data_IF_363373240432
#
_entry.id   IF_363373240432
#
_cell.length_a   1.000
_cell.length_b   1.000
_cell.length_c   1.000
_cell.angle_alpha   90.00
_cell.angle_beta   90.00
_cell.angle_gamma   90.00
#
_symmetry.space_group_name_H-M   'P 1'
#
loop_
_entity.id
_entity.type
_entity.pdbx_description
1 polymer ?
#
# COMPACT_ATOMS: atom_id res chain seq x y z
N UNK A 1 8.32 15.98 14.89
CA UNK A 1 8.68 16.79 13.70
C UNK A 1 7.87 15.89 12.55
N UNK A 2 8.41 14.81 12.23
CA UNK A 2 7.97 13.93 10.58
C UNK A 2 6.79 13.45 10.61
N UNK A 3 6.58 12.93 11.67
CA UNK A 3 5.09 12.41 12.40
C UNK A 3 4.07 13.47 12.10
N UNK A 4 3.99 14.69 12.39
CA UNK A 4 3.15 16.04 12.38
C UNK A 4 3.54 16.15 10.78
N UNK A 5 4.42 16.50 10.70
CA UNK A 5 4.37 16.39 9.50
C UNK A 5 3.89 15.96 8.13
N UNK A 6 3.80 14.56 8.46
CA UNK A 6 2.97 13.63 7.64
C UNK A 6 1.72 14.10 7.38
N UNK A 7 1.05 14.25 8.59
CA UNK A 7 -0.26 14.79 8.44
C UNK A 7 -0.40 16.12 7.67
N UNK A 8 0.63 16.72 7.53
CA UNK A 8 0.26 17.95 6.41
C UNK A 8 0.18 17.70 4.81
N UNK A 9 1.28 16.61 4.47
CA UNK A 9 1.82 15.82 3.50
C UNK A 9 2.59 14.90 3.71
N UNK A 10 1.59 13.92 2.92
CA UNK A 10 2.48 12.25 3.31
C UNK A 10 3.68 12.15 2.25
N UNK A 11 4.24 13.11 1.17
CA UNK A 11 5.54 13.06 0.92
C UNK A 11 6.67 14.03 1.88
N UNK A 12 6.52 14.31 2.85
CA UNK A 12 7.46 14.36 3.77
C UNK A 12 8.27 13.32 4.56
N UNK A 13 7.45 11.82 4.17
CA UNK A 13 8.18 10.57 4.22
C UNK A 13 9.69 10.73 3.50
N UNK A 14 9.56 11.13 2.40
CA UNK A 14 11.11 11.45 1.26
C UNK A 14 12.16 11.79 2.35
N UNK A 15 11.56 12.61 3.03
CA UNK A 15 12.80 13.42 4.45
C UNK A 15 13.79 11.68 5.07
N UNK A 16 12.84 10.97 4.98
CA UNK A 16 13.46 9.90 5.32
C UNK A 16 15.13 9.49 5.52
N UNK A 17 15.01 9.03 4.48
CA UNK A 17 16.35 8.96 3.54
C UNK A 17 17.57 9.97 3.79
N UNK A 18 17.09 11.01 3.71
CA UNK A 18 18.19 12.42 4.12
C UNK A 18 18.31 12.43 5.70
N UNK A 19 17.66 12.27 6.14
CA UNK A 19 17.80 11.97 8.00
C UNK A 19 18.34 10.97 8.59
N UNK A 20 18.35 9.31 7.58
CA UNK A 20 19.05 8.27 7.66
C UNK A 20 20.55 8.32 7.39
N UNK A 21 20.33 9.01 6.38
CA UNK A 21 22.39 9.35 6.13
C UNK A 21 22.62 10.24 6.59
N UNK A 22 22.04 11.52 7.19
CA UNK A 22 22.73 12.25 8.00
C UNK A 22 23.04 11.64 9.15
N UNK A 23 22.01 10.80 10.03
CA UNK A 23 22.16 10.20 11.02
C UNK A 23 23.59 9.33 10.84
N UNK A 24 23.84 8.18 9.50
CA UNK A 24 25.13 7.52 9.59
C UNK A 24 26.31 8.40 9.71
N UNK A 25 26.41 9.47 8.66
CA UNK A 25 27.67 10.42 8.73
C UNK A 25 27.98 11.01 10.10
N UNK A 26 26.71 11.00 11.21
CA UNK A 26 27.02 11.86 12.41
C UNK A 26 27.44 10.72 13.90
N UNK A 27 27.01 9.36 13.28
CA UNK A 27 27.75 8.20 14.27
C UNK A 27 28.74 7.76 14.09
N UNK A 28 28.97 7.35 12.35
CA UNK A 28 30.54 6.29 12.31
C UNK A 28 30.98 7.20 11.95
N UNK A 29 32.32 7.32 12.52
CA UNK A 29 33.58 7.81 12.31
C UNK A 29 34.66 7.67 11.38
N UNK A 30 34.29 7.01 10.47
CA UNK A 30 35.06 6.50 9.02
C UNK A 30 33.80 6.23 7.87
N UNK A 31 32.85 7.19 7.65
CA UNK A 31 31.59 7.08 6.64
C UNK A 31 32.48 6.05 5.59
N UNK A 32 31.96 5.26 5.13
CA UNK A 32 32.51 5.01 3.23
C UNK A 32 31.21 5.12 2.60
N UNK A 33 31.32 5.07 1.17
CA UNK A 33 30.65 4.88 0.07
C UNK A 33 29.51 3.64 0.43
N UNK A 34 30.12 2.11 0.84
CA UNK A 34 29.47 1.15 0.94
C UNK A 34 28.15 0.89 2.22
N UNK A 35 28.69 2.16 3.27
CA UNK A 35 28.11 1.93 4.23
C UNK A 35 27.02 3.43 3.84
N UNK A 36 27.24 4.20 3.02
CA UNK A 36 26.28 5.26 2.45
C UNK A 36 25.49 4.41 1.57
N UNK A 37 25.34 3.55 1.15
CA UNK A 37 24.81 2.82 0.00
C UNK A 37 23.45 2.12 0.87
N UNK A 38 23.91 1.39 1.86
CA UNK A 38 23.10 0.21 2.86
C UNK A 38 22.76 1.68 3.39
N UNK A 39 22.64 2.31 3.96
CA UNK A 39 21.98 3.51 4.79
C UNK A 39 20.97 3.96 3.98
N UNK A 40 21.08 4.41 3.19
CA UNK A 40 20.02 4.48 1.78
C UNK A 40 19.16 3.81 1.38
N UNK A 41 19.82 1.92 1.13
CA UNK A 41 18.59 1.28 0.91
C UNK A 41 17.77 0.69 1.73
N UNK A 42 18.65 0.81 3.67
CA UNK A 42 17.91 0.71 4.32
C UNK A 42 16.75 1.79 4.85
N UNK A 43 16.99 2.94 4.50
CA UNK A 43 16.38 4.37 4.66
C UNK A 43 14.92 4.24 3.35
N UNK A 44 14.98 3.51 2.17
CA UNK A 44 13.66 3.09 1.26
C UNK A 44 12.77 2.05 2.03
N UNK A 45 13.84 1.18 2.33
CA UNK A 45 12.94 -0.03 3.34
C UNK A 45 12.43 0.52 4.09
N UNK A 46 12.74 1.20 5.17
CA UNK A 46 11.89 1.85 6.40
C UNK A 46 10.67 2.59 5.48
N UNK A 47 10.87 3.61 4.64
CA UNK A 47 9.45 4.11 4.30
C UNK A 47 8.60 3.42 3.03
N UNK A 48 8.94 1.96 2.45
CA UNK A 48 8.73 1.06 1.97
C UNK A 48 7.61 0.45 3.22
N UNK A 49 8.06 0.35 4.33
CA UNK A 49 7.16 -0.36 5.46
C UNK A 49 6.26 0.42 6.00
N UNK A 50 6.39 1.94 5.92
CA UNK A 50 5.28 2.59 6.61
C UNK A 50 4.22 2.79 5.56
N UNK A 51 5.04 2.94 4.06
CA UNK A 51 3.50 3.01 3.10
C UNK A 51 2.70 1.76 2.64
N UNK A 52 3.09 0.55 2.60
CA UNK A 52 3.05 -0.38 2.42
C UNK A 52 2.43 -1.78 3.42
N UNK A 53 2.99 -1.18 4.95
CA UNK A 53 2.74 -2.04 5.95
C UNK A 53 2.31 -1.49 7.29
N UNK A 54 2.42 -0.17 7.47
CA UNK A 54 2.45 0.50 8.80
C UNK A 54 0.35 1.34 8.62
N UNK A 55 0.66 2.09 7.34
CA UNK A 55 -0.73 2.36 7.36
C UNK A 55 -1.52 1.62 6.52
N UNK A 56 -1.64 0.70 5.58
CA UNK A 56 -2.43 0.20 5.20
C UNK A 56 -2.95 -0.94 5.96
N UNK A 57 -2.28 -1.38 6.24
CA UNK A 57 -2.46 -2.51 7.48
C UNK A 57 -2.75 -2.33 8.78
N UNK A 58 -2.81 -0.97 9.42
CA UNK A 58 -3.90 -0.31 10.29
C UNK A 58 -5.40 -0.34 9.78
N UNK A 59 -5.64 0.14 8.70
CA UNK A 59 -6.87 0.30 8.50
C UNK A 59 -7.37 -1.18 7.97
N UNK A 60 -6.95 -1.72 7.17
CA UNK A 60 -7.36 -3.08 6.83
C UNK A 60 -7.75 -4.25 8.49
N UNK A 61 -6.49 -3.72 9.45
CA UNK A 61 -7.34 -4.39 10.46
C UNK A 61 -8.14 -3.73 11.26
N UNK A 62 -8.63 -2.36 10.84
CA UNK A 62 -10.03 -1.47 11.38
C UNK A 62 -11.17 -2.28 10.90
N UNK A 63 -10.68 -1.92 9.29
CA UNK A 63 -12.29 -2.59 8.58
C UNK A 63 -12.52 -4.34 9.17
N UNK A 64 -11.64 -5.50 9.09
CA UNK A 64 -12.05 -6.32 9.71
C UNK A 64 -12.37 -6.40 11.09
N UNK A 65 -11.85 -5.61 11.91
CA UNK A 65 -12.97 -5.07 13.55
C UNK A 65 -14.30 -4.53 12.97
N UNK A 66 -14.65 -3.73 12.00
CA UNK A 66 -15.44 -3.23 11.96
C UNK A 66 -16.70 -3.98 11.24
N UNK A 67 -16.34 -4.72 10.43
CA UNK A 67 -17.35 -5.81 9.89
C UNK A 67 -17.49 -6.65 11.06
N UNK A 68 -17.05 -6.89 11.71
CA UNK A 68 -17.17 -8.04 13.07
C UNK A 68 -18.22 -7.14 14.37
N UNK A 69 -18.19 -5.65 14.41
CA UNK A 69 -18.85 -4.77 14.95
C UNK A 69 -19.83 -4.71 14.33
N UNK A 70 -19.93 -4.28 13.17
CA UNK A 70 -21.37 -4.04 12.97
C UNK A 70 -22.21 -4.93 12.03
N UNK A 71 -21.69 -6.24 11.40
CA UNK A 71 -22.31 -6.75 10.96
C UNK A 71 -22.88 -7.80 11.75
N UNK A 72 -21.86 -8.51 12.90
CA UNK A 72 -21.21 -9.68 14.00
C UNK A 72 -22.74 -9.23 14.98
N UNK A 73 -21.97 -8.37 15.56
CA UNK A 73 -22.46 -7.61 17.56
C UNK A 73 -23.77 -6.52 16.81
N UNK A 74 -24.18 -6.32 15.56
CA UNK A 74 -25.23 -5.42 15.61
C UNK A 74 -24.90 -3.63 15.84
N UNK A 75 -23.45 -3.25 16.04
CA UNK A 75 -23.42 -2.01 16.60
C UNK A 75 -23.23 -1.10 15.66
N UNK A 76 -23.63 0.22 15.76
CA UNK A 76 -23.35 1.18 14.93
C UNK A 76 -22.02 1.51 14.31
N UNK A 77 -22.09 1.62 12.82
CA UNK A 77 -21.27 2.24 11.67
C UNK A 77 -19.83 2.92 12.91
N UNK A 78 -18.90 2.97 12.30
CA UNK A 78 -17.65 3.18 12.68
C UNK A 78 -17.23 2.72 14.13
N UNK A 79 -17.99 1.76 15.05
CA UNK A 79 -17.61 1.35 15.83
C UNK A 79 -16.94 0.70 16.20
N UNK A 80 -16.88 -0.85 15.05
CA UNK A 80 -15.20 -1.33 15.39
C UNK A 80 -13.75 -0.79 15.11
N UNK A 81 -13.82 0.02 14.15
CA UNK A 81 -13.07 0.95 13.47
C UNK A 81 -11.85 1.60 14.92
N UNK A 82 -13.24 2.29 15.79
CA UNK A 82 -12.78 3.12 16.52
C UNK A 82 -12.28 2.15 17.72
N UNK A 83 -13.35 1.01 18.31
CA UNK A 83 -12.37 -0.02 19.31
C UNK A 83 -11.35 -0.40 19.17
N UNK A 84 -11.16 -0.93 18.02
CA UNK A 84 -9.72 -1.31 17.62
C UNK A 84 -8.77 0.13 17.84
N UNK A 85 -9.01 1.12 17.45
CA UNK A 85 -7.99 2.30 17.55
C UNK A 85 -7.67 2.52 18.37
N UNK A 86 -8.77 2.25 19.87
CA UNK A 86 -8.30 2.65 21.41
C UNK A 86 -7.39 1.37 21.66
N UNK A 87 -7.62 0.29 21.38
CA UNK A 87 -6.98 -0.95 21.62
C UNK A 87 -5.97 -0.87 21.58
N UNK A 88 -5.37 -0.75 19.79
CA UNK A 88 -4.04 -0.79 19.79
C UNK A 88 -3.51 0.83 19.76
N UNK A 89 -4.03 1.67 20.52
CA UNK A 89 -3.29 3.10 20.68
C UNK A 89 -2.90 1.98 22.75
N UNK A 90 -4.09 1.71 23.14
CA UNK A 90 -3.55 1.23 24.63
C UNK A 90 -2.68 0.39 24.67
N UNK A 91 -2.44 -0.60 23.70
CA UNK A 91 -1.12 -1.79 23.68
C UNK A 91 -0.07 -1.37 23.56
N UNK A 92 0.22 -0.34 22.39
CA UNK A 92 1.47 0.70 22.26
C UNK A 92 1.84 1.44 23.63
N UNK A 93 0.77 1.97 24.33
CA UNK A 93 1.19 2.68 25.75
C UNK A 93 1.55 1.87 26.80
N UNK A 94 0.95 0.75 26.57
CA UNK A 94 1.36 -0.20 27.54
C UNK A 94 2.94 -0.91 27.35
N UNK A 95 3.05 -1.27 25.62
CA UNK A 95 4.34 -1.56 25.49
C UNK A 95 5.53 -0.87 25.91
N UNK A 96 5.39 0.98 25.64
CA UNK A 96 6.46 1.65 26.13
C UNK A 96 6.02 1.55 27.64
N UNK A 97 5.46 1.82 28.14
CA UNK A 97 5.34 1.49 29.97
C UNK A 97 6.39 0.28 30.32
N UNK A 98 5.99 -1.14 29.44
CA UNK A 98 7.14 -2.23 29.97
C UNK A 98 8.33 -2.12 29.86
N UNK A 99 8.64 -1.27 29.01
CA UNK A 99 9.93 -0.95 28.19
C UNK A 99 10.79 -0.26 28.65
N UNK A 100 9.82 0.66 29.50
CA UNK A 100 10.42 1.86 30.43
C UNK A 100 10.50 1.00 31.73
N UNK A 101 9.80 0.29 32.29
CA UNK A 101 9.53 -0.22 34.04
C UNK A 101 11.04 -1.37 34.03
N UNK A 102 11.34 -2.10 33.06
CA UNK A 102 11.77 -3.33 32.87
C UNK A 102 11.47 -4.42 33.83
N UNK A 103 10.47 -4.51 34.17
CA UNK A 103 9.90 -5.54 35.60
C UNK A 103 10.26 -6.72 35.12
N UNK A 104 9.35 -7.05 33.77
CA UNK A 104 9.92 -8.45 33.19
C UNK A 104 10.17 -8.68 31.65
N UNK A 105 10.66 -9.48 31.59
CA UNK A 105 11.55 -9.95 30.03
C UNK A 105 9.93 -10.27 29.35
N UNK A 106 9.24 -11.14 29.86
CA UNK A 106 8.44 -11.47 28.93
C UNK A 106 7.36 -11.15 29.14
N UNK A 107 6.59 -10.33 29.56
CA UNK A 107 5.83 -9.03 29.71
C UNK A 107 6.21 -7.84 28.66
N UNK A 108 7.26 -7.31 28.52
CA UNK A 108 8.08 -6.56 27.34
C UNK A 108 7.60 -7.23 26.08
N UNK A 109 8.15 -8.80 26.30
CA UNK A 109 8.21 -9.24 24.78
C UNK A 109 6.89 -9.33 24.12
N UNK A 110 5.64 -9.81 25.17
CA UNK A 110 4.41 -9.61 24.98
C UNK A 110 3.81 -8.33 25.00
N UNK A 111 4.34 -7.27 25.47
CA UNK A 111 3.30 -6.13 25.10
C UNK A 111 4.04 -6.02 23.75
N UNK A 112 5.58 -5.94 23.47
CA UNK A 112 5.79 -5.31 22.30
C UNK A 112 5.64 -5.98 21.51
N UNK A 113 5.07 -7.31 21.24
CA UNK A 113 4.45 -8.19 20.03
C UNK A 113 2.90 -7.94 19.78
N UNK A 114 2.46 -7.73 20.57
CA UNK A 114 1.02 -7.32 21.04
C UNK A 114 0.82 -5.73 20.20
N UNK A 115 1.71 -4.61 20.62
CA UNK A 115 1.87 -3.36 19.86
C UNK A 115 2.11 -3.36 18.18
N UNK A 116 3.20 -4.48 17.82
CA UNK A 116 3.55 -4.36 16.55
C UNK A 116 2.61 -5.02 15.92
N UNK A 117 1.87 -6.26 16.38
CA UNK A 117 0.60 -6.71 15.73
C UNK A 117 -0.25 -5.76 15.26
N UNK A 118 -0.72 -5.00 16.54
CA UNK A 118 -2.33 -3.93 16.25
C UNK A 118 -1.84 -2.99 15.48
N UNK A 119 -0.44 -2.45 15.29
CA UNK A 119 0.37 -1.52 14.45
C UNK A 119 0.10 -1.88 12.77
N UNK A 120 -0.59 -3.34 12.55
CA UNK A 120 -0.75 -3.77 11.16
C UNK A 120 0.64 -3.80 9.99
N UNK A 121 1.76 -3.39 10.70
CA UNK A 121 2.98 -3.32 10.12
C UNK A 121 3.45 -4.58 9.57
N UNK A 122 2.53 -5.73 9.83
CA UNK A 122 2.63 -7.07 9.15
C UNK A 122 2.28 -7.47 8.54
N UNK A 123 0.64 -6.72 7.81
CA UNK A 123 -0.08 -6.85 7.48
C UNK A 123 0.63 -5.86 5.85
N UNK A 124 1.33 -6.72 5.10
CA UNK A 124 1.96 -6.26 3.73
C UNK A 124 0.66 -7.32 2.32
N UNK A 125 0.32 -6.78 1.47
CA UNK A 125 -0.01 -7.14 0.60
C UNK A 125 -1.50 -7.99 0.65
N UNK A 126 -1.92 -8.57 -0.32
CA UNK A 126 -3.41 -8.76 0.04
C UNK A 126 -3.84 -9.99 0.14
N UNK A 127 -2.85 -10.92 0.81
CA UNK A 127 -2.47 -12.80 1.11
C UNK A 127 -2.82 -12.29 2.52
N UNK A 128 -3.17 -13.94 3.09
CA UNK A 128 -2.77 -14.17 4.33
C UNK A 128 -1.21 -14.93 4.66
N UNK A 129 -0.79 -15.24 3.92
CA UNK A 129 0.70 -15.98 3.73
C UNK A 129 1.82 -14.90 4.73
N UNK A 130 1.55 -13.87 4.04
CA UNK A 130 2.67 -12.73 4.23
C UNK A 130 2.73 -12.59 5.58
N UNK A 131 1.51 -12.11 6.10
CA UNK A 131 1.29 -11.51 7.80
C UNK A 131 1.51 -12.94 8.53
N UNK A 132 0.82 -13.98 8.51
CA UNK A 132 1.18 -15.20 9.25
C UNK A 132 2.70 -15.20 8.98
N UNK A 133 3.61 -15.03 8.32
CA UNK A 133 4.90 -15.49 8.40
C UNK A 133 5.76 -14.66 9.28
N UNK A 134 5.63 -13.23 8.87
CA UNK A 134 6.16 -12.46 9.30
C UNK A 134 5.72 -12.54 10.93
N UNK A 135 4.69 -12.30 11.13
CA UNK A 135 4.11 -12.97 12.77
C UNK A 135 4.73 -13.89 13.68
N UNK A 136 4.97 -15.43 12.33
CA UNK A 136 5.54 -16.00 13.33
C UNK A 136 7.03 -15.88 12.97
N UNK A 137 7.87 -15.20 12.34
CA UNK A 137 8.87 -15.26 12.72
C UNK A 137 9.11 -14.48 13.79
N UNK A 138 8.65 -13.15 13.94
CA UNK A 138 8.54 -12.16 15.06
C UNK A 138 8.49 -12.77 16.33
N UNK A 139 7.59 -13.45 16.62
CA UNK A 139 7.27 -14.44 18.04
C UNK A 139 8.40 -15.40 17.92
N UNK A 140 9.34 -15.92 16.75
CA UNK A 140 10.27 -16.81 17.19
C UNK A 140 11.45 -15.93 17.47
N UNK A 141 11.75 -15.08 17.12
CA UNK A 141 12.25 -13.86 16.68
C UNK A 141 12.54 -13.48 18.82
N UNK A 142 11.50 -13.21 19.08
CA UNK A 142 11.13 -12.71 20.59
C UNK A 142 11.07 -13.69 21.44
N UNK A 143 10.91 -14.51 21.38
CA UNK A 143 10.53 -15.70 22.29
C UNK A 143 11.87 -16.87 22.31
N UNK A 144 12.19 -17.10 21.05
CA UNK A 144 12.74 -17.94 21.18
C UNK A 144 14.41 -17.71 21.21
N UNK A 145 14.77 -16.94 20.04
CA UNK A 145 15.97 -16.65 19.41
C UNK A 145 16.76 -15.48 20.44
N UNK A 146 15.85 -14.35 20.91
CA UNK A 146 16.22 -13.50 22.08
C UNK A 146 16.30 -13.29 23.15
N UNK A 147 17.87 -13.47 23.67
CA UNK A 147 17.92 -14.21 24.60
C UNK A 147 17.65 -12.94 26.04
N UNK A 148 18.06 -11.47 25.41
CA UNK A 148 17.66 -10.11 26.09
C UNK A 148 17.44 -9.38 25.58
N UNK A 149 16.70 -8.51 25.67
CA UNK A 149 15.85 -7.25 25.41
C UNK A 149 16.63 -5.96 24.90
N UNK A 150 17.16 -5.66 23.66
CA UNK A 150 18.21 -4.41 23.77
C UNK A 150 17.06 -3.52 23.39
N UNK A 151 16.65 -3.02 24.51
CA UNK A 151 15.91 -2.03 25.30
C UNK A 151 15.56 -0.52 24.88
N UNK A 152 16.91 -0.51 24.43
CA UNK A 152 16.68 0.74 23.54
C UNK A 152 16.58 1.08 22.15
N UNK A 153 16.61 0.01 21.26
CA UNK A 153 15.91 -0.31 19.86
C UNK A 153 14.34 -0.80 20.22
N UNK A 154 14.04 -1.18 20.93
CA UNK A 154 12.61 -1.74 21.11
C UNK A 154 11.73 -0.37 21.07
N UNK A 155 12.33 0.63 22.29
CA UNK A 155 11.95 1.85 22.40
C UNK A 155 12.08 2.69 21.39
N UNK A 156 12.88 2.51 20.63
CA UNK A 156 13.27 3.33 19.10
C UNK A 156 12.04 2.74 18.05
N UNK A 157 12.17 1.99 17.98
CA UNK A 157 10.89 1.49 17.30
C UNK A 157 9.45 1.69 17.80
N UNK A 158 9.12 1.78 19.09
CA UNK A 158 7.79 1.62 19.32
C UNK A 158 7.66 3.16 19.69
N UNK A 159 8.33 3.90 19.76
CA UNK A 159 7.83 5.40 19.83
C UNK A 159 8.31 6.50 18.37
N UNK A 160 9.11 5.90 17.47
CA UNK A 160 8.68 5.94 16.00
C UNK A 160 7.43 5.57 15.27
N UNK A 161 7.07 4.49 15.60
CA UNK A 161 5.12 3.81 15.13
C UNK A 161 4.83 5.04 16.10
N UNK A 162 4.33 5.02 17.39
CA UNK A 162 3.80 5.89 17.99
C UNK A 162 3.65 7.50 17.33
N UNK A 163 4.59 8.10 17.04
CA UNK A 163 4.66 9.39 16.29
C UNK A 163 4.10 9.15 15.34
N UNK A 164 4.73 8.45 14.56
CA UNK A 164 3.65 8.29 12.91
C UNK A 164 2.05 8.13 13.28
N UNK A 165 1.76 7.48 14.16
CA UNK A 165 0.38 7.13 14.56
C UNK A 165 -0.45 8.77 15.13
N UNK A 166 0.39 9.24 15.88
CA UNK A 166 0.21 10.63 16.19
C UNK A 166 -0.03 11.29 14.65
N UNK A 167 0.77 11.12 13.90
CA UNK A 167 0.61 12.09 12.73
C UNK A 167 -0.54 11.76 11.75
N UNK A 168 -0.70 10.67 11.77
CA UNK A 168 -1.65 9.79 10.91
C UNK A 168 -3.67 10.01 11.64
N UNK A 169 -3.13 10.15 13.02
CA UNK A 169 -4.37 10.42 13.59
C UNK A 169 -5.27 12.19 13.07
N UNK A 170 -4.76 12.66 12.04
CA UNK A 170 -5.52 14.07 11.87
C UNK A 170 -6.15 13.18 10.33
N UNK A 171 -6.25 12.10 9.90
CA UNK A 171 -7.27 11.72 9.26
C UNK A 171 -8.51 11.34 9.75
N UNK A 172 -8.29 10.78 10.88
CA UNK A 172 -9.38 10.57 11.90
C UNK A 172 -10.58 11.87 11.54
N UNK A 173 -10.32 12.90 11.60
CA UNK A 173 -10.98 14.13 11.44
C UNK A 173 -11.26 14.09 10.16
N UNK A 174 -11.03 13.46 9.09
CA UNK A 174 -11.49 13.24 8.09
C UNK A 174 -12.57 12.91 8.10
N UNK A 175 -12.66 11.90 8.27
CA UNK A 175 -13.83 10.87 8.46
C UNK A 175 -14.64 11.41 9.42
N UNK A 176 -14.48 12.17 10.42
CA UNK A 176 -15.72 13.03 11.12
C UNK A 176 -16.35 14.18 10.75
N UNK A 177 -15.14 14.62 10.09
CA UNK A 177 -15.86 15.75 8.66
C UNK A 177 -16.75 15.14 7.76
N UNK A 178 -16.29 13.94 7.15
CA UNK A 178 -17.15 13.59 6.16
C UNK A 178 -18.72 13.48 7.15
N UNK A 179 -18.38 12.81 7.83
CA UNK A 179 -19.95 12.03 8.54
C UNK A 179 -20.72 13.17 8.67
N UNK A 180 -20.31 14.46 8.82
CA UNK A 180 -21.17 15.58 9.25
C UNK A 180 -21.71 16.00 7.75
N UNK A 181 -21.23 15.27 6.79
CA UNK A 181 -21.86 15.94 5.59
C UNK A 181 -21.13 17.27 4.90
N UNK A 182 -20.22 17.88 5.13
CA UNK A 182 -20.16 19.45 4.78
C UNK A 182 -19.93 19.46 3.12
N UNK A 183 -20.11 20.90 2.51
CA UNK A 183 -20.56 21.21 1.40
C UNK A 183 -19.64 21.21 0.45
N UNK A 184 -18.31 20.87 0.82
CA UNK A 184 -17.52 20.36 0.17
C UNK A 184 -16.84 18.75 1.06
N UNK A 185 -17.51 17.53 0.33
CA UNK A 185 -17.37 15.98 1.07
C UNK A 185 -16.07 15.63 -0.33
N UNK A 186 -15.94 15.81 -0.86
CA UNK A 186 -14.42 15.35 -2.00
C UNK A 186 -14.73 13.71 -1.74
N UNK A 187 -15.10 12.39 -2.19
CA UNK A 187 -15.20 11.31 -2.10
C UNK A 187 -15.38 10.59 -0.59
N UNK A 188 -16.42 11.38 0.01
CA UNK A 188 -17.15 11.88 1.15
C UNK A 188 -16.65 10.13 1.90
N UNK A 189 -15.41 9.92 2.44
CA UNK A 189 -14.88 8.77 3.23
C UNK A 189 -15.28 9.14 4.65
N UNK A 190 -16.91 8.83 4.65
CA UNK A 190 -17.37 8.56 5.83
C UNK A 190 -17.40 7.00 6.98
N UNK A 191 -15.94 6.60 6.09
CA UNK A 191 -16.17 4.85 7.19
C UNK A 191 -14.92 4.34 6.72
N UNK A 192 -14.16 3.92 7.75
CA UNK A 192 -12.91 2.60 7.17
C UNK A 192 -12.96 2.23 5.93
N UNK A 193 -13.72 1.83 5.23
CA UNK A 193 -13.50 1.40 3.99
C UNK A 193 -13.44 2.41 2.93
N UNK A 194 -14.05 3.70 2.75
CA UNK A 194 -13.74 4.97 2.26
C UNK A 194 -12.36 5.03 2.02
N UNK A 195 -12.07 5.59 3.45
CA UNK A 195 -11.30 5.87 4.10
C UNK A 195 -9.61 5.19 3.59
N UNK A 196 -9.74 4.06 3.44
CA UNK A 196 -8.98 3.03 2.82
C UNK A 196 -8.73 3.37 1.70
N UNK A 197 -9.93 3.54 0.55
CA UNK A 197 -9.43 4.50 -0.94
C UNK A 197 -9.28 5.86 -1.43
N UNK A 198 -9.52 6.21 -0.12
CA UNK A 198 -8.69 7.92 0.50
C UNK A 198 -7.54 8.05 0.46
N UNK A 199 -6.95 7.09 1.19
CA UNK A 199 -5.71 7.32 1.58
C UNK A 199 -4.53 6.10 0.36
N UNK A 200 -4.99 5.39 -0.12
CA UNK A 200 -4.55 4.77 -1.36
C UNK A 200 -4.31 5.34 -2.67
N UNK A 201 -5.10 6.45 -2.43
CA UNK A 201 -5.50 7.63 -3.65
C UNK A 201 -6.01 7.00 -5.25
N UNK A 202 -6.93 5.80 -4.90
CA UNK A 202 -7.74 5.34 -5.73
C UNK A 202 -8.20 5.62 -6.97
N UNK A 203 -8.37 7.12 -6.46
CA UNK A 203 -9.67 8.04 -7.66
C UNK A 203 -8.31 7.91 -8.76
N UNK A 204 -6.64 8.58 -8.75
CA UNK A 204 -6.29 8.51 -9.46
C UNK A 204 -5.48 7.62 -10.10
N UNK A 205 -6.10 6.22 -9.94
CA UNK A 205 -5.72 4.74 -11.07
C UNK A 205 -4.37 4.57 -10.33
N UNK A 206 -4.01 3.64 -10.71
CA UNK A 206 -2.50 2.84 -10.86
C UNK A 206 -1.50 3.19 -11.43
N UNK A 207 -0.12 3.32 -10.99
CA UNK A 207 0.66 3.29 -12.28
C UNK A 207 1.68 2.22 -11.67
N UNK A 208 2.25 1.23 -12.79
CA UNK A 208 2.92 0.44 -12.58
C UNK A 208 4.66 1.17 -12.09
N UNK A 209 5.15 0.46 -11.12
CA UNK A 209 6.26 1.02 -10.15
C UNK A 209 7.54 0.27 -10.27
N UNK A 210 7.24 -0.99 -10.10
CA UNK A 210 8.27 -1.86 -10.36
C UNK A 210 8.02 -2.75 -11.64
N UNK A 211 6.70 -3.14 -11.77
CA UNK A 211 6.64 -3.96 -13.05
C UNK A 211 5.19 -4.13 -13.25
N UNK A 212 4.99 -3.72 -14.39
CA UNK A 212 3.75 -3.62 -15.35
C UNK A 212 3.68 -2.97 -16.62
N UNK A 213 2.21 -2.58 -17.19
CA UNK A 213 2.57 -2.51 -18.54
C UNK A 213 3.19 -1.42 -19.40
N UNK A 214 3.56 -1.54 -20.71
CA UNK A 214 3.94 -0.38 -21.73
C UNK A 214 3.04 0.03 -22.16
N UNK A 215 3.41 1.82 -22.53
CA UNK A 215 2.49 2.34 -23.27
C UNK A 215 1.48 1.74 -24.54
N UNK A 216 2.02 0.65 -25.52
CA UNK A 216 1.33 0.24 -26.04
C UNK A 216 0.82 -1.38 -25.84
N UNK A 217 0.77 -1.58 -24.59
CA UNK A 217 -0.38 -2.30 -24.00
C UNK A 217 -1.82 -2.33 -24.29
N UNK A 218 -2.50 -3.16 -24.52
CA UNK A 218 -3.77 -3.08 -25.30
C UNK A 218 -5.05 -3.68 -23.67
N UNK A 219 -5.70 -4.08 -23.84
CA UNK A 219 -7.04 -5.06 -22.84
C UNK A 219 -7.12 -5.97 -23.78
N UNK A 220 -6.90 -7.55 -23.23
CA UNK A 220 -7.12 -8.62 -23.16
C UNK A 220 -8.54 -8.63 -23.36
N UNK A 221 -9.26 -9.08 -24.49
CA UNK A 221 -10.39 -9.75 -24.88
C UNK A 221 -10.72 -11.57 -24.27
N UNK A 222 -11.72 -11.42 -23.71
CA UNK A 222 -12.26 -13.02 -23.65
C UNK A 222 -13.63 -13.33 -24.57
N UNK A 223 -13.51 -14.21 -25.66
CA UNK A 223 -14.34 -14.62 -26.81
C UNK A 223 -15.17 -15.03 -26.21
N UNK A 224 -16.68 -15.05 -25.64
CA UNK A 224 -17.86 -16.37 -25.34
C UNK A 224 -18.39 -17.35 -26.60
N UNK A 225 -19.28 -18.08 -25.94
CA UNK A 225 -19.44 -18.87 -27.04
C UNK A 225 -20.44 -18.77 -27.77
N UNK A 226 -20.69 -17.62 -28.14
CA UNK A 226 -21.63 -16.84 -29.15
C UNK A 226 -20.50 -16.20 -29.84
N UNK A 227 -19.03 -16.04 -29.72
CA UNK A 227 -18.26 -15.59 -30.67
C UNK A 227 -18.20 -13.52 -29.75
N UNK A 228 -18.75 -13.86 -29.23
CA UNK A 228 -18.80 -11.71 -29.24
C UNK A 228 -17.26 -11.68 -27.79
N UNK A 229 -16.70 -10.47 -28.25
CA UNK A 229 -15.72 -10.03 -27.50
C UNK A 229 -15.81 -9.27 -26.02
N UNK A 230 -15.76 -9.69 -24.95
CA UNK A 230 -15.71 -9.24 -23.64
C UNK A 230 -14.51 -8.84 -23.03
N UNK A 231 -14.49 -7.56 -22.46
CA UNK A 231 -13.23 -7.20 -21.67
C UNK A 231 -12.64 -8.08 -20.67
N UNK A 232 -11.72 -8.38 -20.65
CA UNK A 232 -11.15 -9.33 -19.63
C UNK A 232 -10.81 -8.34 -18.12
N UNK A 233 -11.56 -8.70 -17.19
CA UNK A 233 -11.26 -7.99 -15.99
C UNK A 233 -11.11 -8.94 -14.97
N UNK A 234 -10.11 -8.91 -13.86
CA UNK A 234 -9.62 -9.47 -12.72
C UNK A 234 -10.54 -9.18 -11.91
N UNK A 235 -11.11 -10.25 -10.98
CA UNK A 235 -11.59 -9.46 -9.97
C UNK A 235 -10.53 -9.42 -8.80
N UNK A 236 -10.36 -7.85 -8.36
CA UNK A 236 -9.58 -7.85 -7.35
C UNK A 236 -10.65 -7.88 -5.64
N UNK A 237 -10.19 -7.20 -4.78
CA UNK A 237 -11.08 -6.59 -3.60
C UNK A 237 -11.89 -6.82 -3.07
N UNK A 238 -12.94 -7.01 -2.81
CA UNK A 238 -14.12 -6.64 -2.19
C UNK A 238 -14.92 -5.39 -1.75
N UNK A 239 -14.99 -4.52 -2.31
CA UNK A 239 -15.97 -3.30 -2.12
C UNK A 239 -17.13 -3.44 -0.94
N UNK A 240 -17.16 -3.00 0.38
CA UNK A 240 -18.11 -2.94 1.07
C UNK A 240 -19.30 -1.39 0.68
N UNK A 241 -20.46 -1.44 1.30
CA UNK A 241 -21.05 -0.22 1.24
C UNK A 241 -22.09 -0.51 2.28
N UNK A 242 -22.30 0.70 2.84
CA UNK A 242 -23.40 0.54 3.95
C UNK A 242 -24.98 -0.07 3.00
N UNK A 243 -25.64 -0.60 3.44
CA UNK A 243 -26.60 -1.07 3.60
C UNK A 243 -27.73 -0.09 3.58
N UNK A 244 -29.03 -0.18 2.23
CA UNK A 244 -29.79 0.48 2.06
C UNK A 244 -30.64 0.41 3.34
N UNK A 245 -31.25 1.14 4.31
CA UNK A 245 -32.29 1.25 5.14
C UNK A 245 -33.41 1.01 4.93
N UNK A 246 -34.29 0.22 5.01
CA UNK A 246 -35.83 0.03 4.49
C UNK A 246 -36.39 0.90 5.48
N UNK A 247 -36.49 0.61 6.70
CA UNK A 247 -36.55 1.18 7.60
C UNK A 247 -35.63 2.32 8.72
N UNK A 248 -36.09 2.94 9.50
CA UNK A 248 -35.05 3.58 10.62
C UNK A 248 -34.86 3.07 11.87
N UNK A 249 -35.56 1.36 12.18
CA UNK A 249 -34.70 0.77 12.76
C UNK A 249 -34.15 -0.38 12.43
N UNK A 250 -33.72 -0.31 10.99
CA UNK A 250 -33.21 -1.44 10.30
C UNK A 250 -31.68 -1.21 11.14
N UNK A 251 -31.01 -2.50 11.65
CA UNK A 251 -29.23 -2.43 11.78
C UNK A 251 -28.31 -1.50 11.18
N UNK A 252 -27.49 -1.10 11.05
CA UNK A 252 -26.54 -0.93 10.32
C UNK A 252 -25.64 -2.25 10.10
N UNK A 253 -25.36 -2.08 8.51
CA UNK A 253 -24.95 -3.33 8.27
C UNK A 253 -24.05 -3.06 7.14
N UNK A 254 -22.72 -3.53 6.58
CA UNK A 254 -22.14 -3.67 5.18
C UNK A 254 -22.55 -4.69 4.72
N UNK A 255 -22.88 -4.28 3.70
CA UNK A 255 -23.04 -5.83 2.08
C UNK A 255 -21.63 -5.19 1.31
N UNK A 256 -21.50 -6.72 0.54
CA UNK A 256 -21.13 -6.66 -0.54
C UNK A 256 -21.28 -6.01 -1.93
N UNK A 257 -21.22 -4.62 -1.90
CA UNK A 257 -21.74 -3.73 -3.27
C UNK A 257 -20.93 -4.02 -4.52
N UNK A 258 -19.99 -4.51 -4.86
CA UNK A 258 -18.91 -5.55 -5.70
C UNK A 258 -17.56 -5.86 -5.33
N UNK A 259 -16.75 -5.74 -6.50
CA UNK A 259 -15.44 -6.31 -6.72
C UNK A 259 -14.61 -4.96 -7.53
N UNK A 260 -13.77 -4.56 -6.67
CA UNK A 260 -12.49 -3.65 -7.34
C UNK A 260 -11.84 -4.56 -9.19
N UNK A 261 -12.32 -4.38 -9.72
CA UNK A 261 -12.10 -4.78 -10.95
C UNK A 261 -11.08 -4.11 -11.77
N UNK A 262 -10.09 -4.97 -12.44
CA UNK A 262 -9.21 -4.18 -13.07
C UNK A 262 -9.08 -4.73 -14.91
N UNK A 263 -8.78 -4.00 -15.66
CA UNK A 263 -8.41 -4.54 -17.09
C UNK A 263 -7.30 -5.26 -17.28
N UNK A 264 -7.50 -6.64 -18.05
CA UNK A 264 -6.09 -7.00 -17.77
C UNK A 264 -5.84 -6.95 -19.35
N UNK A 265 -4.48 -6.11 -19.25
CA UNK A 265 -3.40 -5.72 -20.29
C UNK A 265 -2.72 -6.84 -20.48
N UNK A 266 -2.09 -6.68 -21.74
CA UNK A 266 -1.22 -7.60 -22.85
C UNK A 266 -0.12 -8.09 -22.11
N UNK A 267 0.42 -9.25 -21.22
CA UNK A 267 1.17 -9.50 -20.32
C UNK A 267 2.48 -9.39 -21.22
N UNK A 268 2.65 -9.84 -22.17
CA UNK A 268 3.81 -9.43 -22.92
C UNK A 268 4.30 -8.34 -23.46
N UNK A 269 3.88 -7.37 -22.98
CA UNK A 269 4.82 -5.99 -23.00
C UNK A 269 4.64 -5.62 -21.70
N UNK A 270 4.56 -6.23 -20.67
CA UNK A 270 4.76 -5.97 -19.49
C UNK A 270 6.55 -5.81 -19.15
N UNK A 271 6.86 -4.90 -18.63
CA UNK A 271 8.05 -4.97 -18.33
C UNK A 271 8.58 -4.53 -16.62
N UNK A 272 9.87 -4.68 -16.62
CA UNK A 272 10.67 -4.00 -15.34
C UNK A 272 10.56 -2.66 -14.92
N UNK A 273 10.50 -1.78 -14.11
CA UNK A 273 10.58 -0.42 -13.76
C UNK A 273 10.10 0.33 -15.00
N UNK A 274 8.78 0.29 -15.54
CA UNK A 274 7.88 0.90 -16.97
C UNK A 274 7.93 2.36 -16.49
N UNK A 275 8.84 3.32 -17.37
CA UNK A 275 8.95 4.79 -17.55
C UNK A 275 8.26 5.30 -18.25
N UNK A 276 7.54 4.10 -19.74
CA UNK A 276 6.98 4.54 -20.74
C UNK A 276 5.68 3.83 -20.87
N UNK A 277 4.75 4.20 -19.42
CA UNK A 277 3.39 3.41 -19.29
C UNK A 277 2.24 3.56 -20.12
N UNK A 278 2.32 5.00 -20.39
CA UNK A 278 1.02 5.92 -20.70
C UNK A 278 0.56 6.22 -22.21
N UNK A 279 -0.12 5.45 -23.01
CA UNK A 279 -0.30 5.53 -24.42
C UNK A 279 -1.00 6.28 -24.57
N UNK A 280 -1.29 8.15 -23.67
CA UNK A 280 -1.37 8.84 -24.31
C UNK A 280 -0.53 9.77 -24.51
N UNK A 281 0.74 9.43 -24.32
CA UNK A 281 2.32 9.94 -24.57
C UNK A 281 3.47 8.97 -25.63
N UNK A 282 2.69 7.80 -26.50
CA UNK A 282 3.27 7.11 -27.28
C UNK A 282 3.77 7.70 -28.43
N UNK A 283 3.52 8.58 -28.88
CA UNK A 283 3.99 9.64 -29.92
C UNK A 283 5.62 10.66 -29.11
N UNK A 284 4.73 10.91 -28.09
CA UNK A 284 5.75 12.22 -27.60
C UNK A 284 7.39 11.05 -26.66
N UNK A 285 6.63 9.74 -26.76
CA UNK A 285 7.95 8.64 -25.98
C UNK A 285 8.96 8.30 -27.24
N UNK A 286 8.59 8.29 -28.58
CA UNK A 286 9.04 8.27 -29.39
C UNK A 286 9.74 9.47 -30.25
N UNK A 287 9.42 11.00 -30.10
CA UNK A 287 10.19 12.17 -30.55
C UNK A 287 11.23 12.25 -29.56
N UNK A 288 10.61 11.93 -28.14
CA UNK A 288 11.76 12.04 -27.29
C UNK A 288 13.31 11.20 -26.92
N UNK A 289 12.85 10.48 -27.09
CA UNK A 289 14.01 9.39 -26.85
C UNK A 289 14.69 8.92 -28.24
N UNK A 290 13.36 9.25 -29.55
CA UNK A 290 14.43 7.99 -30.72
C UNK A 290 14.01 6.52 -30.80
N UNK A 291 13.42 6.53 -29.95
CA UNK A 291 13.14 4.69 -29.41
C UNK A 291 12.86 4.12 -30.72
N UNK A 292 13.25 2.69 -30.79
CA UNK A 292 12.78 1.87 -31.89
C UNK A 292 12.01 0.84 -31.05
N UNK A 293 11.86 0.21 -30.05
CA UNK A 293 12.00 -0.73 -29.50
C UNK A 293 12.02 -2.12 -30.29
N UNK A 294 10.93 -2.83 -29.96
CA UNK A 294 11.40 -4.31 -30.29
C UNK A 294 9.67 -5.16 -30.73
N UNK A 295 9.93 -5.52 -32.06
CA UNK A 295 8.49 -6.44 -32.19
C UNK A 295 8.15 -7.34 -31.80
N UNK A 296 6.85 -7.23 -30.59
CA UNK A 296 6.67 -8.46 -29.80
C UNK A 296 4.45 -8.88 -30.11
N UNK A 297 4.71 -10.30 -30.66
CA UNK A 297 3.30 -10.38 -30.97
C UNK A 297 3.05 -10.55 -29.32
N UNK A 298 1.26 -9.97 -29.93
CA UNK A 298 0.74 -9.91 -28.65
C UNK A 298 -0.43 -10.62 -28.69
N UNK A 299 -1.41 -11.54 -27.56
CA UNK A 299 -2.63 -11.62 -27.62
C UNK A 299 -3.59 -10.81 -27.27
N UNK A 300 -4.28 -10.57 -28.24
CA UNK A 300 -5.73 -9.79 -28.28
C UNK A 300 -6.84 -9.70 -27.81
N UNK A 301 -6.85 -11.41 -28.03
CA UNK A 301 -8.06 -12.02 -27.26
C UNK A 301 -7.99 -13.18 -27.12
N UNK A 302 -8.66 -14.30 -25.96
CA UNK A 302 -8.48 -15.53 -25.54
C UNK A 302 -10.12 -16.06 -25.47
N UNK A 303 -9.99 -17.61 -25.36
CA UNK A 303 -11.19 -18.17 -25.33
C UNK A 303 -11.44 -18.59 -23.87
N UNK A 304 -12.37 -18.89 -23.47
CA UNK A 304 -12.95 -19.18 -21.92
C UNK A 304 -12.02 -19.60 -21.55
N UNK A 305 -10.91 -20.52 -21.81
CA UNK A 305 -10.34 -21.62 -21.51
C UNK A 305 -8.63 -20.96 -21.08
N UNK A 306 -8.80 -19.73 -21.82
CA UNK A 306 -7.48 -18.72 -21.64
C UNK A 306 -6.22 -18.86 -23.32
N UNK A 307 -6.93 -19.75 -23.74
CA UNK A 307 -5.86 -20.35 -25.34
C UNK A 307 -6.12 -18.85 -26.23
N UNK A 308 -5.04 -18.71 -26.77
CA UNK A 308 -4.85 -17.67 -27.52
C UNK A 308 -6.22 -17.94 -28.46
N UNK A 309 -7.28 -16.90 -29.01
CA UNK A 309 -8.13 -16.95 -29.77
C UNK A 309 -7.56 -16.85 -31.39
N UNK A 310 -7.69 -17.79 -32.59
CA UNK A 310 -7.42 -17.72 -34.08
C UNK A 310 -7.48 -16.46 -34.35
N UNK A 311 -6.83 -16.20 -35.03
CA UNK A 311 -6.76 -14.67 -35.91
C UNK A 311 -6.43 -13.14 -35.23
N UNK A 312 -6.34 -13.32 -33.77
CA UNK A 312 -6.14 -12.33 -32.62
C UNK A 312 -4.91 -11.94 -32.04
N UNK A 313 -3.76 -12.40 -33.11
CA UNK A 313 -2.59 -11.96 -32.64
C UNK A 313 -1.96 -10.98 -33.21
N UNK A 314 -1.58 -9.95 -32.60
CA UNK A 314 -0.83 -8.61 -33.29
C UNK A 314 0.83 -8.43 -33.30
N UNK A 315 1.40 -7.87 -34.03
CA UNK A 315 2.94 -7.44 -33.45
C UNK A 315 2.52 -5.91 -33.07
N UNK A 316 3.12 -5.75 -31.88
CA UNK A 316 3.25 -4.30 -31.19
C UNK A 316 4.48 -3.94 -30.48
N UNK A 317 5.12 -2.63 -30.51
CA UNK A 317 6.48 -2.57 -30.30
C UNK A 317 6.28 -2.03 -29.14
N UNK A 318 7.06 -2.95 -28.12
CA UNK A 318 8.00 -3.09 -26.94
C UNK A 318 9.13 -2.12 -26.36
N UNK A 319 9.21 -1.18 -25.61
CA UNK A 319 10.07 -0.28 -25.74
C UNK A 319 11.34 -1.11 -24.44
N UNK A 320 12.67 -0.87 -25.53
CA UNK A 320 13.89 -1.97 -24.78
C UNK A 320 13.81 -1.63 -23.22
N UNK A 321 14.38 -2.26 -22.33
CA UNK A 321 14.85 -1.82 -21.17
C UNK A 321 15.98 -0.43 -21.12
N UNK A 322 17.00 -0.86 -21.55
CA UNK A 322 17.89 0.82 -22.09
C UNK A 322 16.74 1.83 -22.58
N UNK A 323 16.32 1.79 -23.71
CA UNK A 323 15.30 3.26 -23.70
C UNK A 323 14.36 3.33 -22.88
N UNK A 324 13.90 2.62 -22.30
CA UNK A 324 12.98 2.83 -20.79
C UNK A 324 14.13 3.65 -20.23
N UNK A 325 15.20 2.87 -19.72
CA UNK A 325 16.54 3.67 -18.59
C UNK A 325 16.63 4.89 -19.27
N UNK A 326 16.75 4.99 -20.67
CA UNK A 326 17.48 6.61 -21.23
C UNK A 326 16.50 8.26 -20.88
N UNK A 327 14.90 7.23 -21.22
CA UNK A 327 13.87 8.37 -21.14
C UNK A 327 13.71 8.51 -19.63
N UNK A 328 14.03 7.44 -18.67
CA UNK A 328 14.15 7.91 -17.31
C UNK A 328 15.00 9.07 -16.85
N UNK A 329 16.39 8.99 -17.22
CA UNK A 329 17.80 9.53 -16.78
C UNK A 329 17.44 10.61 -17.62
N UNK A 330 17.42 10.79 -18.95
CA UNK A 330 17.84 11.94 -19.87
C UNK A 330 16.43 12.73 -19.84
N UNK A 331 15.62 12.00 -19.61
CA UNK A 331 13.89 13.04 -20.22
C UNK A 331 13.54 13.30 -18.77
N UNK A 332 12.89 12.56 -18.01
CA UNK A 332 12.21 12.48 -16.70
C UNK A 332 13.46 13.24 -15.76
N UNK A 333 14.74 12.97 -15.52
CA UNK A 333 15.72 13.20 -14.59
C UNK A 333 16.15 14.73 -14.83
N UNK A 334 16.82 14.62 -16.19
CA UNK A 334 17.62 15.73 -16.80
C UNK A 334 16.17 16.91 -17.35
N UNK A 335 15.60 16.48 -18.02
CA UNK A 335 15.00 17.47 -18.97
C UNK A 335 13.49 17.90 -17.92
N UNK A 336 12.96 17.24 -17.09
CA UNK A 336 11.67 17.51 -16.57
C UNK A 336 11.68 18.35 -15.52
N UNK A 337 13.35 17.77 -14.81
CA UNK A 337 13.28 18.16 -13.19
C UNK A 337 14.45 19.18 -13.28
N UNK A 338 15.44 19.34 -14.53
CA UNK A 338 16.31 20.76 -14.34
C UNK A 338 15.80 21.35 -15.26
#
# INVERSE_FOLDING_TARGET
VIGISIAVHLLNLLCIPAIVLVFYYKKFKNPDGKGSLIALLVSFVIVALILYGLVPGFIEMAQYCELLFVNVFGMGYNSGALAYTIIALGMMIWAVYELYRQRNEKLMKLSFFLAVFLSGITFIGDGWLIPVVLLGALLYYLFVYLKKIPVRIFNVILLSITVIFIGYSSYALLLIRSSANTPMNQNAPDNVFDLSSYLNREQYGDRPLLYGNTFNSGIVYEVDASGQPKAMKEEGKVIYGKSVKTSPDDPDRYEVIGHKSEYVMTPELNMLFPRMYDGKYAGAYKDWTGMKGKPVTVTTAVDQNGNPYPGNQQTRIKPTFLENLQFFFNYQLNHMYW
#
